data_IF_334767900039
#
_entry.id   IF_334767900039
#
_cell.length_a   1.000
_cell.length_b   1.000
_cell.length_c   1.000
_cell.angle_alpha   90.00
_cell.angle_beta   90.00
_cell.angle_gamma   90.00
#
_symmetry.space_group_name_H-M   'P 1'
#
loop_
_entity.id
_entity.type
_entity.pdbx_description
1 polymer ?
#
# COMPACT_ATOMS: atom_id res chain seq x y z
N UNK A 1 -20.08 14.30 15.70
CA UNK A 1 -20.11 13.34 14.68
C UNK A 1 -18.76 12.48 14.19
N UNK A 2 -18.43 13.30 13.67
CA UNK A 2 -16.83 13.12 13.07
C UNK A 2 -15.92 12.17 14.14
N UNK A 3 -15.67 12.85 15.28
CA UNK A 3 -15.19 12.15 15.81
C UNK A 3 -15.54 10.60 16.29
N UNK A 4 -16.72 10.48 16.72
CA UNK A 4 -17.62 9.32 17.33
C UNK A 4 -17.52 8.08 16.06
N UNK A 5 -17.35 8.65 14.90
CA UNK A 5 -16.94 7.75 13.39
C UNK A 5 -15.89 6.93 13.09
N UNK A 6 -14.65 7.95 13.74
CA UNK A 6 -13.19 7.35 13.98
C UNK A 6 -13.66 6.69 15.06
N UNK A 7 -13.96 7.17 16.09
CA UNK A 7 -13.39 6.19 17.09
C UNK A 7 -14.19 4.36 16.87
N UNK A 8 -15.51 4.99 16.29
CA UNK A 8 -15.69 3.56 15.78
C UNK A 8 -15.04 2.50 14.77
N UNK A 9 -14.26 3.33 14.33
CA UNK A 9 -13.28 2.87 12.98
C UNK A 9 -12.47 1.86 13.19
N UNK A 10 -11.52 2.88 14.39
CA UNK A 10 -10.67 2.61 15.54
C UNK A 10 -10.80 1.52 16.56
N UNK A 11 -11.87 1.42 17.11
CA UNK A 11 -12.38 0.19 18.09
C UNK A 11 -12.30 -1.27 16.62
N UNK A 12 -12.79 -1.25 15.97
CA UNK A 12 -13.11 -2.31 14.49
C UNK A 12 -11.70 -2.93 13.99
N UNK A 13 -11.14 -1.34 13.88
CA UNK A 13 -9.66 -1.70 12.94
C UNK A 13 -8.17 -1.97 13.41
N UNK A 14 -8.39 -1.42 14.75
CA UNK A 14 -6.82 -1.48 15.33
C UNK A 14 -6.65 -2.93 16.10
N UNK A 15 -7.63 -3.89 15.75
CA UNK A 15 -7.25 -4.83 16.68
C UNK A 15 -6.15 -5.58 16.13
N UNK A 16 -5.14 -5.72 16.69
CA UNK A 16 -4.10 -6.78 16.19
C UNK A 16 -3.22 -5.99 15.34
N UNK A 17 -3.55 -4.49 15.13
CA UNK A 17 -2.47 -3.60 14.74
C UNK A 17 -1.74 -2.29 15.65
N UNK A 18 -0.70 -2.48 15.42
CA UNK A 18 0.23 -1.06 15.64
C UNK A 18 0.71 -0.08 14.34
N UNK A 19 -0.26 0.93 14.91
CA UNK A 19 -0.69 2.34 14.27
C UNK A 19 0.38 2.96 13.92
N UNK A 20 1.07 3.82 13.69
CA UNK A 20 1.89 5.07 13.48
C UNK A 20 0.77 6.26 13.81
N UNK A 21 1.03 6.98 15.25
CA UNK A 21 0.93 7.75 15.52
C UNK A 21 -0.14 9.18 14.34
N UNK A 22 1.30 9.42 13.92
CA UNK A 22 1.62 10.36 12.51
C UNK A 22 0.56 10.19 11.56
N UNK A 23 0.20 9.40 11.06
CA UNK A 23 -1.01 8.59 10.26
C UNK A 23 -1.75 7.81 10.45
N UNK A 24 -2.31 7.69 11.50
CA UNK A 24 -3.52 7.25 12.71
C UNK A 24 -4.53 7.22 11.79
N UNK A 25 -5.11 8.76 11.24
CA UNK A 25 -6.29 8.80 10.28
C UNK A 25 -6.64 8.05 9.26
N UNK A 26 -4.98 8.18 8.71
CA UNK A 26 -4.95 7.91 7.04
C UNK A 26 -5.06 6.32 6.95
N UNK A 27 -4.40 5.87 7.82
CA UNK A 27 -4.23 4.22 8.17
C UNK A 27 -5.59 3.51 9.21
N UNK A 28 -6.43 4.32 9.66
CA UNK A 28 -7.62 3.72 10.25
C UNK A 28 -8.54 3.55 8.83
N UNK A 29 -8.67 4.96 8.29
CA UNK A 29 -9.22 5.28 7.12
C UNK A 29 -9.42 3.83 5.94
N UNK A 30 -7.66 3.81 5.81
CA UNK A 30 -8.04 2.56 4.84
C UNK A 30 -8.10 1.22 5.04
N UNK A 31 -7.68 0.91 6.35
CA UNK A 31 -7.93 -0.20 7.25
C UNK A 31 -9.14 -0.81 7.10
N UNK A 32 -10.22 0.30 6.86
CA UNK A 32 -11.87 0.09 6.77
C UNK A 32 -12.36 -0.66 5.74
N UNK A 33 -11.44 -0.14 4.59
CA UNK A 33 -11.58 -0.95 3.19
C UNK A 33 -11.65 -2.70 2.85
N UNK A 34 -10.05 -2.83 3.82
CA UNK A 34 -10.04 -4.12 4.50
C UNK A 34 -10.64 -5.08 5.63
N UNK A 35 -11.67 -5.51 5.57
CA UNK A 35 -12.42 -5.99 6.60
C UNK A 35 -11.45 -7.57 6.79
N UNK A 36 -11.24 -7.85 5.65
CA UNK A 36 -10.73 -9.08 5.80
C UNK A 36 -9.24 -9.23 6.57
N UNK A 37 -8.57 -8.15 6.54
CA UNK A 37 -7.04 -8.07 7.37
C UNK A 37 -7.59 -7.84 8.91
N UNK A 38 -9.30 -7.43 9.33
CA UNK A 38 -9.21 -7.04 10.63
C UNK A 38 -8.47 -8.11 11.55
N UNK A 39 -8.51 -9.79 11.68
CA UNK A 39 -7.55 -10.39 12.18
C UNK A 39 -6.17 -10.58 12.34
N UNK A 40 -5.78 -10.08 11.18
CA UNK A 40 -4.31 -9.99 10.80
C UNK A 40 -3.51 -9.15 11.57
N UNK A 41 -2.20 -9.44 11.56
CA UNK A 41 -0.95 -8.44 12.62
C UNK A 41 -0.84 -7.69 11.47
N UNK A 42 -0.42 -6.83 11.96
CA UNK A 42 0.00 -5.24 10.97
C UNK A 42 0.81 -4.23 11.84
N UNK A 43 1.97 -4.17 11.91
CA UNK A 43 2.88 -3.27 12.25
C UNK A 43 3.14 -2.14 10.77
N UNK A 44 2.69 -1.12 11.38
CA UNK A 44 3.33 -0.04 10.10
C UNK A 44 4.35 0.55 11.43
N UNK A 45 5.07 0.89 10.25
CA UNK A 45 6.27 1.90 11.08
C UNK A 45 7.18 2.70 10.16
N UNK A 46 7.93 3.72 10.57
CA UNK A 46 8.87 4.19 9.76
C UNK A 46 10.03 3.56 9.72
N UNK A 47 10.77 3.62 8.77
CA UNK A 47 12.09 2.92 8.29
C UNK A 47 13.01 3.73 7.07
N UNK A 48 14.02 3.71 7.11
CA UNK A 48 15.10 4.09 6.35
C UNK A 48 15.22 2.64 5.06
N UNK A 49 14.05 3.04 3.91
CA UNK A 49 14.16 2.21 2.86
C UNK A 49 14.09 2.74 1.82
N UNK A 50 14.58 2.29 0.36
CA UNK A 50 14.71 3.17 -1.13
C UNK A 50 13.41 3.35 -1.87
N UNK A 51 12.01 2.58 -1.16
CA UNK A 51 11.17 3.16 -1.54
C UNK A 51 10.50 4.24 -0.59
N UNK A 52 9.35 4.66 -1.06
CA UNK A 52 8.24 5.78 -0.46
C UNK A 52 7.74 4.78 0.87
N UNK A 53 7.17 3.46 0.51
CA UNK A 53 6.59 2.48 1.03
C UNK A 53 6.56 1.34 0.48
N UNK A 54 6.86 0.32 1.34
CA UNK A 54 6.78 -1.41 1.24
C UNK A 54 6.05 -2.07 2.07
N UNK A 55 5.05 -3.27 1.95
CA UNK A 55 4.82 -4.25 3.07
C UNK A 55 5.41 -5.50 2.83
N UNK A 56 5.90 -5.96 3.55
CA UNK A 56 6.27 -7.67 3.60
C UNK A 56 6.13 -8.28 4.72
N UNK A 57 6.04 -9.51 5.05
CA UNK A 57 6.40 -10.50 5.91
C UNK A 57 7.03 -10.55 6.73
N UNK A 58 7.12 -10.50 8.14
CA UNK A 58 8.17 -10.36 9.53
C UNK A 58 8.50 -12.01 8.70
N UNK A 59 9.96 -11.80 8.73
CA UNK A 59 10.91 -13.36 8.42
C UNK A 59 10.63 -14.47 9.41
N UNK A 60 10.76 -13.76 10.67
CA UNK A 60 11.04 -14.85 11.87
C UNK A 60 9.08 -15.08 12.07
N UNK A 61 8.38 -14.63 11.67
CA UNK A 61 7.12 -14.92 11.45
C UNK A 61 6.50 -15.57 10.33
N UNK A 62 7.18 -15.29 9.35
CA UNK A 62 6.70 -16.06 7.87
C UNK A 62 7.05 -17.59 8.12
N UNK A 63 8.55 -18.05 8.64
CA UNK A 63 8.99 -19.36 8.72
C UNK A 63 8.36 -20.47 10.29
N UNK A 64 8.15 -19.27 11.44
CA UNK A 64 7.70 -19.92 12.51
C UNK A 64 6.25 -20.10 12.79
N UNK A 65 5.84 -19.22 11.95
CA UNK A 65 3.99 -18.96 12.39
C UNK A 65 3.20 -19.38 11.38
N UNK A 66 2.26 -19.93 11.88
CA UNK A 66 0.66 -21.16 11.16
C UNK A 66 0.54 -19.83 10.01
N UNK A 67 -0.10 -19.61 9.04
CA UNK A 67 -0.49 -18.64 8.26
C UNK A 67 -1.10 -17.95 8.94
N UNK A 68 -2.74 -18.27 9.42
CA UNK A 68 -3.37 -16.89 10.31
C UNK A 68 -2.61 -16.28 11.44
N UNK A 69 -1.40 -16.29 11.65
CA UNK A 69 -0.97 -15.75 12.91
C UNK A 69 0.35 -15.14 12.47
N UNK A 70 0.62 -14.61 11.02
CA UNK A 70 1.69 -14.54 10.36
C UNK A 70 1.64 -12.83 10.53
N UNK A 71 2.64 -12.06 11.18
CA UNK A 71 2.83 -10.58 11.14
C UNK A 71 3.45 -10.10 9.94
N UNK A 72 2.83 -9.09 9.72
CA UNK A 72 3.46 -8.00 8.11
C UNK A 72 3.58 -6.94 8.61
N UNK A 73 4.58 -6.33 8.09
CA UNK A 73 5.29 -5.17 7.96
C UNK A 73 5.08 -4.34 7.35
N UNK A 74 3.98 -3.00 7.08
CA UNK A 74 4.06 -1.71 6.54
C UNK A 74 5.30 -1.10 6.71
N UNK A 75 6.28 -0.53 5.74
CA UNK A 75 7.19 0.23 6.44
C UNK A 75 7.13 1.75 5.45
N UNK A 76 7.28 2.97 6.26
CA UNK A 76 6.94 4.37 5.65
C UNK A 76 8.34 4.81 5.59
N UNK A 77 8.70 5.52 4.61
CA UNK A 77 10.02 6.34 4.59
C UNK A 77 9.22 7.61 5.43
N UNK A 78 10.25 7.81 6.48
CA UNK A 78 10.32 9.13 6.86
C UNK A 78 10.52 10.33 6.11
N UNK A 79 10.11 11.88 6.21
CA UNK A 79 10.82 12.87 5.60
C UNK A 79 11.61 12.79 5.54
N UNK A 80 12.76 13.01 4.52
CA UNK A 80 14.23 13.06 4.78
C UNK A 80 14.72 13.82 3.77
N UNK A 81 15.65 14.22 3.68
CA UNK A 81 16.23 15.41 2.05
C UNK A 81 16.05 14.45 0.22
N UNK A 82 16.07 13.18 1.36
CA UNK A 82 15.79 12.32 0.06
C UNK A 82 15.34 12.30 -0.99
N UNK A 83 15.37 11.79 -2.37
CA UNK A 83 15.02 11.61 -3.51
C UNK A 83 13.77 10.73 -3.96
N UNK A 84 12.59 10.60 -2.89
CA UNK A 84 11.54 9.86 -3.19
C UNK A 84 10.10 11.00 -2.87
N UNK A 85 9.28 10.36 -3.58
CA UNK A 85 8.01 11.06 -2.85
C UNK A 85 7.49 10.04 -1.58
N UNK A 86 7.62 11.38 -0.47
CA UNK A 86 7.27 10.62 0.74
C UNK A 86 5.53 10.97 1.35
N UNK A 87 5.12 10.36 2.17
CA UNK A 87 3.58 10.10 2.53
C UNK A 87 3.37 11.51 3.27
N UNK A 88 4.47 12.19 4.05
CA UNK A 88 3.93 13.77 4.91
C UNK A 88 4.01 14.52 4.07
N UNK A 89 4.06 14.50 2.39
CA UNK A 89 4.69 15.69 1.93
C UNK A 89 2.49 15.27 0.79
N UNK A 90 2.46 14.08 0.61
CA UNK A 90 1.09 13.70 0.40
C UNK A 90 -0.21 14.38 0.79
N UNK A 91 -1.10 14.69 -0.16
CA UNK A 91 -2.33 14.60 0.82
C UNK A 91 -3.00 14.14 0.88
N UNK A 92 -4.34 13.83 2.07
CA UNK A 92 -4.77 12.78 2.56
C UNK A 92 -5.29 11.27 1.33
N UNK A 93 -6.02 11.62 0.34
CA UNK A 93 -6.63 10.97 -0.72
C UNK A 93 -5.40 9.95 -0.66
N UNK A 94 -4.00 11.20 -1.46
CA UNK A 94 -2.97 10.17 -1.96
C UNK A 94 -2.39 9.36 -1.07
N UNK A 95 -2.32 9.61 0.43
CA UNK A 95 -1.85 8.69 1.41
C UNK A 95 -2.74 7.17 1.59
N UNK A 96 -4.17 7.41 1.60
CA UNK A 96 -5.04 6.64 1.29
C UNK A 96 -4.77 5.39 0.39
N UNK A 97 -4.54 6.13 -0.76
CA UNK A 97 -4.30 5.26 -1.91
C UNK A 97 -3.12 4.45 -1.77
N UNK A 98 -1.65 4.96 -1.36
CA UNK A 98 -0.76 4.76 -1.65
C UNK A 98 -0.47 3.10 -0.33
N UNK A 99 -1.10 3.69 0.94
CA UNK A 99 -1.37 3.12 2.09
C UNK A 99 -2.61 1.31 2.18
N UNK A 100 -3.55 1.56 0.69
CA UNK A 100 -4.06 0.85 0.48
C UNK A 100 -3.90 -0.45 -0.69
N UNK A 101 -3.03 0.17 -1.57
CA UNK A 101 -1.64 -0.57 -2.37
C UNK A 101 -0.90 -1.42 -1.77
N UNK A 102 -0.18 -1.26 -0.05
CA UNK A 102 0.56 -1.76 0.10
C UNK A 102 -0.17 -2.84 1.65
N UNK A 103 -1.32 -2.46 1.66
CA UNK A 103 -2.69 -3.31 2.43
C UNK A 103 -2.63 -4.64 0.94
N UNK A 104 -2.85 -4.33 0.14
CA UNK A 104 -3.82 -5.35 -1.46
C UNK A 104 -1.71 -6.56 -1.17
N UNK A 105 -0.91 -5.71 -1.12
CA UNK A 105 0.45 -6.34 -1.03
C UNK A 105 0.19 -7.72 0.40
N UNK A 106 -0.36 -7.10 1.28
CA UNK A 106 -0.74 -7.79 3.01
C UNK A 106 -1.99 -8.84 2.60
N UNK A 107 -2.81 -8.75 1.54
CA UNK A 107 -3.87 -9.57 1.07
C UNK A 107 -3.28 -10.66 0.44
N UNK A 108 -2.81 -10.59 -0.57
CA UNK A 108 -1.72 -11.57 -1.53
C UNK A 108 -1.17 -12.09 -0.69
N UNK A 109 0.26 -11.90 0.20
CA UNK A 109 0.84 -12.71 1.07
C UNK A 109 -0.42 -13.52 2.49
N UNK A 110 -1.36 -12.92 2.68
CA UNK A 110 -1.94 -13.88 3.55
C UNK A 110 -2.54 -14.64 3.03
N UNK A 111 -2.69 -14.54 1.52
CA UNK A 111 -3.37 -15.87 1.09
C UNK A 111 -2.81 -16.90 0.59
N UNK A 112 -1.34 -16.63 0.72
CA UNK A 112 -0.11 -17.88 0.03
C UNK A 112 0.67 -18.86 1.53
N UNK A 113 0.97 -19.61 0.98
CA UNK A 113 1.80 -20.62 1.26
C UNK A 113 3.00 -19.52 1.52
N UNK A 114 4.22 -20.07 2.41
CA UNK A 114 5.57 -19.62 2.40
C UNK A 114 6.18 -19.65 1.02
N UNK A 115 5.77 -21.05 0.06
CA UNK A 115 6.47 -20.98 -1.18
C UNK A 115 5.79 -20.84 -2.27
N UNK A 116 4.63 -19.99 -2.29
CA UNK A 116 3.83 -19.10 -2.76
C UNK A 116 4.46 -17.81 -2.18
N UNK A 117 4.66 -17.24 -1.47
CA UNK A 117 4.65 -16.28 -0.90
C UNK A 117 6.70 -16.00 -1.71
N UNK A 118 7.11 -16.98 -1.51
CA UNK A 118 9.08 -16.93 -2.28
C UNK A 118 8.65 -16.89 -4.08
N UNK A 119 7.87 -17.47 -4.24
CA UNK A 119 7.17 -17.29 -5.95
C UNK A 119 7.05 -16.03 -6.34
N UNK A 120 6.63 -15.15 -5.11
CA UNK A 120 6.59 -13.83 -5.65
C UNK A 120 7.53 -12.93 -5.71
N UNK A 121 8.01 -13.35 -4.91
CA UNK A 121 9.56 -12.23 -4.21
C UNK A 121 10.52 -12.84 -5.66
N UNK A 122 10.30 -13.50 -6.53
CA UNK A 122 11.04 -13.84 -7.76
C UNK A 122 10.43 -13.12 -8.93
N UNK A 123 9.75 -12.52 -8.26
CA UNK A 123 9.13 -11.34 -9.22
C UNK A 123 9.70 -10.16 -9.92
N UNK A 124 10.21 -9.73 -8.61
CA UNK A 124 10.99 -8.53 -8.19
C UNK A 124 12.47 -9.16 -8.51
N UNK A 125 12.98 -10.10 -9.21
CA UNK A 125 14.31 -10.59 -9.72
C UNK A 125 14.03 -9.91 -11.32
N UNK A 126 13.53 -9.33 -12.23
CA UNK A 126 13.61 -8.76 -13.01
C UNK A 126 12.33 -7.80 -13.33
N UNK A 127 12.66 -6.72 -14.27
CA UNK A 127 11.31 -5.78 -14.57
C UNK A 127 10.02 -5.91 -14.85
N UNK A 128 10.36 -6.90 -15.87
CA UNK A 128 9.04 -7.40 -16.31
C UNK A 128 8.05 -8.36 -15.48
N UNK A 129 8.97 -9.23 -14.72
CA UNK A 129 7.99 -9.60 -13.42
C UNK A 129 7.14 -8.88 -12.64
N UNK A 130 8.35 -7.98 -12.04
CA UNK A 130 7.80 -6.74 -11.03
C UNK A 130 7.02 -6.22 -11.55
N UNK A 131 6.72 -5.37 -12.71
CA UNK A 131 5.59 -4.53 -13.44
C UNK A 131 4.86 -5.48 -13.10
N UNK A 132 4.71 -6.77 -13.93
CA UNK A 132 3.45 -7.24 -14.33
C UNK A 132 2.54 -7.87 -12.68
N UNK A 133 3.32 -8.20 -11.29
CA UNK A 133 2.87 -7.92 -9.97
C UNK A 133 2.79 -6.60 -9.60
N UNK A 134 3.18 -5.36 -9.72
CA UNK A 134 2.48 -4.10 -9.73
C UNK A 134 1.31 -4.00 -9.65
N UNK A 135 1.39 -4.14 -11.42
CA UNK A 135 0.04 -4.00 -12.33
C UNK A 135 -1.28 -4.73 -11.40
N UNK A 136 -1.18 -6.09 -10.56
CA UNK A 136 -1.86 -7.23 -10.09
C UNK A 136 -2.40 -6.21 -8.93
N UNK A 137 -1.53 -5.68 -8.18
CA UNK A 137 -1.50 -5.15 -6.75
C UNK A 137 -2.24 -3.54 -7.29
N UNK A 138 -2.18 -2.86 -7.91
CA UNK A 138 -3.15 -1.45 -8.53
C UNK A 138 -4.35 -2.00 -8.78
N UNK A 139 -4.64 -3.34 -9.68
CA UNK A 139 -6.21 -3.66 -9.85
C UNK A 139 -6.31 -3.98 -8.76
N UNK A 140 -6.14 -4.63 -7.45
CA UNK A 140 -6.78 -5.34 -6.24
C UNK A 140 -7.22 -3.94 -5.82
N UNK A 141 -6.45 -2.73 -5.76
CA UNK A 141 -6.96 -1.44 -5.14
C UNK A 141 -8.10 -0.72 -5.93
N UNK A 142 -8.15 -0.88 -7.18
CA UNK A 142 -9.48 -0.10 -7.52
C UNK A 142 -10.55 -0.74 -7.59
N UNK A 143 -9.78 -2.62 -7.45
CA UNK A 143 -11.57 -3.23 -6.78
C UNK A 143 -12.17 -3.05 -5.49
N UNK A 144 -11.01 -2.36 -5.00
CA UNK A 144 -10.97 -1.96 -3.41
C UNK A 144 -12.14 -0.85 -3.15
N UNK A 145 -12.31 -0.54 -4.54
CA UNK A 145 -12.54 1.39 -4.42
C UNK A 145 -11.88 2.52 -4.03
N UNK A 146 -10.52 2.04 -3.90
CA UNK A 146 -10.09 3.25 -3.87
C UNK A 146 -8.97 3.62 -5.11
N UNK A 147 -9.14 3.22 -6.46
CA UNK A 147 -8.70 3.71 -7.30
C UNK A 147 -8.34 4.88 -7.89
N UNK A 148 -9.51 6.03 -7.10
CA UNK A 148 -8.77 7.81 -7.26
C UNK A 148 -8.10 7.70 -6.34
N UNK A 149 -7.94 7.49 -5.48
CA UNK A 149 -6.64 7.67 -3.97
C UNK A 149 -5.30 7.35 -3.92
N UNK A 150 -5.46 5.91 -5.62
CA UNK A 150 -4.42 5.22 -5.94
C UNK A 150 -4.25 6.45 -7.29
N UNK A 151 -4.71 7.31 -8.00
CA UNK A 151 -4.31 8.10 -9.03
C UNK A 151 -3.94 9.30 -8.02
N UNK A 152 -4.49 9.94 -7.16
CA UNK A 152 -3.97 10.96 -6.33
C UNK A 152 -2.20 10.93 -6.06
N UNK A 153 -1.69 9.62 -5.54
CA UNK A 153 -0.97 8.75 -4.72
C UNK A 153 0.16 9.13 -6.10
N UNK A 154 -0.01 8.41 -7.30
CA UNK A 154 0.72 8.75 -8.89
C UNK A 154 0.70 9.91 -9.18
N UNK A 155 -0.19 10.66 -9.22
CA UNK A 155 -0.12 12.16 -9.62
C UNK A 155 0.54 13.16 -8.43
N UNK A 156 0.64 12.93 -7.08
CA UNK A 156 1.23 13.08 -6.59
C UNK A 156 2.73 13.16 -6.73
N UNK A 157 3.29 11.59 -7.38
CA UNK A 157 4.62 11.25 -7.09
C UNK A 157 5.58 12.24 -8.68
N UNK A 158 4.57 11.85 -9.64
CA UNK A 158 5.14 12.03 -11.04
C UNK A 158 4.99 13.59 -10.77
N UNK A 159 3.63 14.69 -10.89
CA UNK A 159 3.27 15.69 -11.26
C UNK A 159 3.82 16.98 -9.96
N UNK A 160 3.61 16.49 -8.61
CA UNK A 160 3.58 17.61 -7.73
C UNK A 160 4.53 17.71 -6.64
N UNK A 161 5.26 16.22 -6.34
CA UNK A 161 6.54 15.92 -5.27
C UNK A 161 8.06 16.39 -6.26
N UNK A 162 8.85 16.74 -5.23
CA UNK A 162 9.69 16.93 -5.64
C UNK A 162 11.01 15.56 -5.58
N UNK A 163 10.77 14.87 -6.04
CA UNK A 163 11.18 13.28 -6.31
C UNK A 163 12.13 13.75 -7.48
N UNK A 164 13.04 13.33 -7.22
CA UNK A 164 14.31 12.89 -8.24
C UNK A 164 13.90 12.19 -9.56
N UNK A 165 14.51 13.04 -10.80
CA UNK A 165 14.00 12.69 -12.12
C UNK A 165 14.09 10.99 -12.14
N UNK A 166 15.26 10.29 -11.56
CA UNK A 166 16.39 8.87 -11.42
C UNK A 166 14.44 7.85 -11.10
N UNK A 167 14.12 8.65 -9.50
CA UNK A 167 12.96 7.83 -9.04
C UNK A 167 11.76 7.97 -9.64
N UNK A 168 11.15 8.71 -10.61
CA UNK A 168 10.08 9.00 -11.60
C UNK A 168 10.41 8.40 -12.57
N UNK A 169 11.15 8.32 -13.55
CA UNK A 169 11.73 7.48 -14.53
C UNK A 169 11.36 5.70 -13.75
N UNK A 170 12.50 5.35 -12.82
CA UNK A 170 11.78 4.46 -12.43
C UNK A 170 10.53 3.70 -11.95
N UNK A 171 9.98 4.36 -11.14
CA UNK A 171 8.28 4.69 -11.17
C UNK A 171 7.49 4.22 -12.69
N UNK A 172 7.85 5.05 -13.64
CA UNK A 172 6.79 5.02 -14.70
C UNK A 172 7.37 3.75 -15.50
N UNK A 173 8.64 2.90 -15.10
CA UNK A 173 8.89 2.03 -15.68
C UNK A 173 7.99 0.65 -15.41
N UNK A 174 7.65 0.41 -14.17
CA UNK A 174 6.92 -0.45 -12.46
C UNK A 174 5.70 -0.37 -12.63
N UNK A 175 5.31 1.03 -12.62
CA UNK A 175 3.51 1.27 -11.97
C UNK A 175 2.83 1.61 -12.95
N UNK A 176 1.55 1.95 -13.03
CA UNK A 176 0.70 2.36 -14.15
C UNK A 176 1.03 4.18 -13.90
N UNK A 177 1.06 4.99 -14.98
CA UNK A 177 0.88 6.18 -15.10
C UNK A 177 -0.60 6.70 -14.61
N UNK A 178 -0.70 8.09 -13.98
CA UNK A 178 -2.00 8.66 -13.56
C UNK A 178 -3.18 8.87 -14.72
N UNK A 179 -2.70 8.42 -16.04
CA UNK A 179 -3.59 8.35 -17.23
C UNK A 179 -3.85 7.10 -17.44
N UNK A 180 -2.86 6.25 -17.22
CA UNK A 180 -3.53 4.64 -17.25
C UNK A 180 -4.49 4.31 -15.69
N UNK A 181 -3.90 4.98 -14.96
CA UNK A 181 -4.88 4.36 -14.13
C UNK A 181 -6.41 5.27 -13.98
N UNK A 182 -6.51 6.52 -14.49
CA UNK A 182 -7.71 7.04 -15.06
C UNK A 182 -8.42 6.22 -16.37
N UNK A 183 -7.86 5.23 -16.88
CA UNK A 183 -8.25 4.68 -17.81
C UNK A 183 -8.98 3.57 -17.30
N UNK A 184 -7.98 2.54 -16.48
CA UNK A 184 -8.42 1.67 -15.71
C UNK A 184 -9.42 1.89 -14.47
N UNK A 185 -9.77 2.75 -13.98
CA UNK A 185 -10.80 2.82 -13.52
C UNK A 185 -12.27 3.33 -14.07
N UNK A 186 -11.79 4.03 -14.75
CA UNK A 186 -13.17 4.36 -15.78
C UNK A 186 -13.63 3.22 -16.65
N UNK A 187 -12.95 2.43 -16.90
CA UNK A 187 -13.36 1.06 -17.46
C UNK A 187 -13.77 0.09 -16.10
N UNK A 188 -13.74 0.28 -15.57
CA UNK A 188 -14.30 -0.69 -14.03
C UNK A 188 -15.66 -0.12 -13.70
N UNK A 189 -15.79 1.05 -14.25
CA UNK A 189 -17.11 1.47 -13.78
C UNK A 189 -18.07 1.41 -15.24
N UNK A 190 -18.51 0.85 -15.38
CA UNK A 190 -19.76 0.96 -16.69
C UNK A 190 -20.97 2.11 -15.85
N UNK A 191 -20.50 3.04 -16.50
CA UNK A 191 -21.81 3.76 -16.26
C UNK A 191 -23.08 3.03 -16.34
N UNK A 192 -23.87 3.02 -15.21
CA UNK A 192 -25.41 2.84 -15.43
C UNK A 192 -26.17 3.78 -15.75
#
# INVERSE_FOLDING_TARGET
MFASKLDSIRERCSYRKTILPKYETEILTVLSFYPELDSTRIIFKEATIKASLNARPKVGSLFFRRRKNRTYVIRIKPNTEDSVATLDQAGFNAAVGVLGHELNHVVDYSNRSIFGIIGRLFNYTNKKGKRKYEAEIDRMTIEKGLGWQLFDWEDYVFNKSNAKVKYKAYKKDIYYSPEDLKSLINQGNPKN
#
